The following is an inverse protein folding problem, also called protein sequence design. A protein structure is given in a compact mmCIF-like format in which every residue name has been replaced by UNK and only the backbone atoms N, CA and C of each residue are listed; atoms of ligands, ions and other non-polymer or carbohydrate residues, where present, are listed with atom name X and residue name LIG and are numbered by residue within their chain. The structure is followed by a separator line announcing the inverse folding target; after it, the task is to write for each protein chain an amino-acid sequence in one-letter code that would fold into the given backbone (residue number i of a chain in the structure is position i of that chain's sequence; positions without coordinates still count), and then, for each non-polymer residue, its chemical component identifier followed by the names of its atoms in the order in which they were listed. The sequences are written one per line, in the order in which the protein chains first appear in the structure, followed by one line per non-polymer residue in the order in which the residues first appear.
data_IF_079429646988
#
_entry.id   IF_079429646988
#
_cell.length_a   1.000
_cell.length_b   1.000
_cell.length_c   1.000
_cell.angle_alpha   90.00
_cell.angle_beta   90.00
_cell.angle_gamma   90.00
#
_symmetry.space_group_name_H-M   'P 1'
#
loop_
_entity.id
_entity.type
_entity.pdbx_description
1 polymer ?
#
# COMPACT_ATOMS: atom_id res chain seq x y z
N UNK A 1 -30.90 -49.46 -21.14
CA UNK A 1 -30.87 -48.28 -21.63
C UNK A 1 -29.93 -47.20 -20.84
N UNK A 2 -28.64 -46.48 -21.26
CA UNK A 2 -27.79 -45.92 -20.61
C UNK A 2 -28.45 -44.38 -20.36
N UNK A 3 -28.84 -43.94 -18.67
CA UNK A 3 -28.46 -42.69 -18.57
C UNK A 3 -27.61 -42.13 -18.51
N UNK A 4 -27.42 -40.60 -19.22
CA UNK A 4 -26.56 -39.19 -19.35
C UNK A 4 -26.22 -38.85 -18.36
N UNK A 5 -24.68 -39.06 -18.18
CA UNK A 5 -24.12 -38.23 -16.95
C UNK A 5 -23.64 -36.85 -17.72
N UNK A 6 -23.57 -35.67 -17.53
CA UNK A 6 -23.31 -34.62 -18.28
C UNK A 6 -22.40 -34.24 -17.09
N UNK A 7 -21.08 -34.92 -17.41
CA UNK A 7 -19.87 -34.00 -16.30
C UNK A 7 -19.69 -32.69 -16.20
N UNK A 8 -19.94 -31.79 -15.67
CA UNK A 8 -19.42 -30.93 -14.85
C UNK A 8 -18.70 -30.70 -14.64
N UNK A 9 -17.39 -31.45 -15.68
CA UNK A 9 -15.55 -30.85 -15.27
C UNK A 9 -15.33 -30.04 -16.14
N UNK A 10 -14.60 -28.91 -15.91
CA UNK A 10 -13.31 -28.02 -15.98
C UNK A 10 -13.27 -26.49 -15.94
N UNK A 11 -13.82 -25.95 -15.60
CA UNK A 11 -13.61 -24.42 -15.93
C UNK A 11 -13.04 -24.03 -14.59
N UNK A 12 -13.64 -24.10 -13.07
CA UNK A 12 -12.72 -24.02 -11.73
C UNK A 12 -11.36 -24.75 -11.92
N UNK A 13 -11.19 -25.67 -12.82
CA UNK A 13 -9.91 -26.85 -12.14
C UNK A 13 -9.10 -25.65 -13.49
N UNK A 14 -9.23 -25.08 -14.41
CA UNK A 14 -8.23 -24.70 -15.29
C UNK A 14 -7.57 -23.11 -14.62
N UNK A 15 -8.70 -22.56 -14.09
CA UNK A 15 -7.92 -20.91 -13.62
C UNK A 15 -7.05 -21.26 -12.12
N UNK A 16 -7.71 -22.39 -11.54
CA UNK A 16 -6.52 -22.79 -10.41
C UNK A 16 -5.06 -23.13 -10.57
N UNK A 17 -5.16 -23.72 -11.61
CA UNK A 17 -3.94 -24.56 -12.45
C UNK A 17 -2.93 -22.95 -13.40
N UNK A 18 -3.84 -22.38 -13.82
CA UNK A 18 -3.12 -21.19 -14.48
C UNK A 18 -2.04 -20.18 -13.25
N UNK A 19 -3.55 -19.84 -12.13
CA UNK A 19 -2.60 -18.74 -11.25
C UNK A 19 -1.61 -19.28 -10.38
N UNK A 20 -1.57 -20.52 -10.22
CA UNK A 20 -0.51 -21.42 -9.75
C UNK A 20 0.68 -21.67 -10.43
N UNK A 21 0.72 -21.78 -11.84
CA UNK A 21 1.83 -21.55 -12.43
C UNK A 21 2.62 -20.21 -12.65
N UNK A 22 1.71 -19.14 -12.49
CA UNK A 22 1.79 -18.37 -12.52
C UNK A 22 2.65 -17.33 -11.21
N UNK A 23 1.93 -18.08 -10.40
CA UNK A 23 2.68 -17.80 -8.63
C UNK A 23 3.82 -18.14 -8.53
N UNK A 24 4.04 -19.64 -8.74
CA UNK A 24 5.21 -20.35 -8.97
C UNK A 24 6.57 -19.83 -9.54
N UNK A 25 5.57 -19.10 -10.51
CA UNK A 25 7.31 -18.54 -11.65
C UNK A 25 7.30 -17.11 -10.84
N UNK A 26 6.49 -16.38 -10.17
CA UNK A 26 6.56 -15.09 -9.40
C UNK A 26 7.48 -15.68 -8.55
N UNK A 27 7.47 -16.53 -7.95
CA UNK A 27 8.42 -17.16 -6.91
C UNK A 27 9.62 -17.34 -7.37
N UNK A 28 9.73 -18.51 -8.23
CA UNK A 28 10.96 -18.21 -9.09
C UNK A 28 12.01 -17.12 -9.16
N UNK A 29 11.28 -16.33 -9.58
CA UNK A 29 12.04 -14.85 -10.43
C UNK A 29 11.98 -14.15 -9.00
N UNK A 30 11.74 -14.55 -7.61
CA UNK A 30 12.16 -13.44 -6.33
C UNK A 30 11.03 -12.15 -6.26
N UNK A 31 9.71 -12.37 -7.36
CA UNK A 31 8.83 -11.60 -7.14
C UNK A 31 7.52 -12.03 -5.99
N UNK A 32 7.62 -12.83 -5.37
CA UNK A 32 6.52 -13.46 -4.38
C UNK A 32 6.79 -14.31 -3.15
N UNK A 33 7.45 -14.06 -2.11
CA UNK A 33 7.48 -15.12 -1.12
C UNK A 33 6.55 -14.74 -0.01
N UNK A 34 5.49 -15.40 0.46
CA UNK A 34 4.34 -15.25 0.56
C UNK A 34 2.74 -16.09 0.86
N UNK A 35 2.07 -16.05 1.36
CA UNK A 35 0.83 -16.40 1.16
C UNK A 35 -0.26 -15.94 0.52
N UNK A 36 -1.18 -16.24 -0.28
CA UNK A 36 -2.35 -15.98 -0.72
C UNK A 36 -3.66 -16.81 -0.79
N UNK A 37 -4.97 -15.96 -1.30
CA UNK A 37 -6.30 -16.60 -0.99
C UNK A 37 -6.95 -15.69 -2.36
N UNK A 38 -7.44 -16.43 -3.07
CA UNK A 38 -8.22 -16.43 -4.38
C UNK A 38 -9.97 -17.19 -4.12
N UNK A 39 -10.84 -16.05 -3.81
CA UNK A 39 -11.54 -16.85 -4.16
C UNK A 39 -12.77 -15.71 -4.91
N UNK A 40 -13.60 -16.51 -5.72
CA UNK A 40 -14.69 -15.87 -7.15
C UNK A 40 -15.78 -16.84 -7.02
N UNK A 41 -16.98 -16.10 -7.65
CA UNK A 41 -18.17 -16.53 -7.46
C UNK A 41 -18.67 -16.86 -5.75
N UNK A 42 -18.11 -16.16 -4.83
CA UNK A 42 -18.10 -16.51 -3.41
C UNK A 42 -17.74 -17.79 -2.96
N UNK A 43 -16.52 -18.37 -3.67
CA UNK A 43 -15.82 -19.46 -3.25
C UNK A 43 -14.15 -19.84 -3.53
N UNK A 44 -13.74 -20.10 -2.81
CA UNK A 44 -12.60 -20.35 -2.84
C UNK A 44 -11.85 -21.19 -4.15
N UNK A 45 -11.48 -20.34 -4.62
CA UNK A 45 -10.69 -21.13 -6.07
C UNK A 45 -9.25 -21.70 -6.33
N UNK A 46 -8.40 -20.38 -5.23
CA UNK A 46 -7.03 -20.59 -4.82
C UNK A 46 -6.69 -20.41 -3.59
N UNK A 47 -5.64 -21.38 -2.77
CA UNK A 47 -4.93 -20.54 -1.66
C UNK A 47 -3.79 -21.54 -1.67
N UNK A 48 -2.28 -20.52 -1.42
CA UNK A 48 -1.23 -21.01 -1.47
C UNK A 48 -0.81 -20.49 -0.81
N UNK A 49 0.65 -21.44 -0.12
CA UNK A 49 1.95 -20.66 1.08
C UNK A 49 2.96 -20.82 0.03
N UNK A 50 3.46 -20.07 -0.06
CA UNK A 50 4.91 -20.23 -1.13
C UNK A 50 6.16 -19.55 -0.41
N UNK A 51 6.85 -20.13 -0.39
CA UNK A 51 8.36 -19.66 -0.12
C UNK A 51 9.26 -20.13 1.41
N UNK A 52 9.61 -18.82 2.04
CA UNK A 52 10.20 -19.06 3.37
C UNK A 52 9.50 -18.40 4.34
N UNK A 53 9.41 -18.76 5.52
CA UNK A 53 9.02 -17.82 6.61
C UNK A 53 9.87 -17.28 7.45
N UNK A 54 11.09 -17.60 6.79
CA UNK A 54 12.16 -16.27 7.56
C UNK A 54 13.45 -16.23 6.60
N UNK A 55 14.51 -15.44 6.65
CA UNK A 55 15.68 -15.32 6.16
C UNK A 55 16.71 -16.52 5.95
N UNK A 56 16.52 -17.41 6.35
CA UNK A 56 17.49 -18.12 6.68
C UNK A 56 16.84 -19.68 5.70
N UNK A 57 16.17 -18.99 5.03
CA UNK A 57 15.14 -20.16 3.73
C UNK A 57 14.75 -21.66 4.20
N UNK A 58 15.10 -22.48 5.96
CA UNK A 58 14.84 -23.52 6.08
C UNK A 58 13.58 -23.83 6.56
N UNK A 59 12.94 -22.94 6.76
CA UNK A 59 11.19 -23.22 7.13
C UNK A 59 10.49 -22.77 6.07
N UNK A 60 9.70 -23.66 5.26
CA UNK A 60 8.60 -23.34 4.55
C UNK A 60 6.93 -22.19 4.95
N UNK A 61 7.02 -21.53 3.92
CA UNK A 61 5.52 -20.99 4.77
C UNK A 61 4.76 -22.04 4.50
N UNK A 62 3.24 -21.74 5.41
CA UNK A 62 2.27 -22.53 5.84
C UNK A 62 0.98 -21.87 6.02
N UNK A 63 0.07 -21.89 5.55
CA UNK A 63 -1.30 -20.95 5.92
C UNK A 63 -1.24 -20.19 7.03
N UNK A 64 -1.02 -20.84 8.06
CA UNK A 64 -1.41 -20.59 9.64
C UNK A 64 0.21 -19.83 9.97
N UNK A 65 0.72 -19.49 8.97
CA UNK A 65 1.62 -18.31 9.14
C UNK A 65 1.20 -16.90 9.24
N UNK A 66 1.31 -16.15 10.24
CA UNK A 66 0.82 -14.65 10.32
C UNK A 66 1.73 -13.82 9.76
N UNK A 67 1.35 -12.91 9.08
CA UNK A 67 1.85 -11.67 8.77
C UNK A 67 1.15 -9.82 8.96
N UNK A 68 2.25 -9.26 9.08
CA UNK A 68 2.21 -8.20 9.61
C UNK A 68 1.37 -7.51 8.45
N UNK A 69 0.44 -6.91 8.15
CA UNK A 69 -0.44 -6.76 7.30
C UNK A 69 -0.43 -4.57 6.86
N UNK A 70 0.87 -3.96 7.96
CA UNK A 70 1.18 -2.49 7.23
C UNK A 70 0.17 -1.70 7.91
N UNK A 71 -0.16 -0.78 6.97
CA UNK A 71 -1.51 0.13 7.09
C UNK A 71 -3.16 -0.50 7.10
N UNK A 72 -2.90 -1.65 6.24
CA UNK A 72 -4.45 -2.37 6.80
C UNK A 72 -5.00 -2.81 8.34
N UNK A 73 -4.00 -2.24 9.35
CA UNK A 73 -4.07 -2.78 10.66
C UNK A 73 -4.79 -1.26 11.19
N UNK A 74 -5.07 0.07 10.48
CA UNK A 74 -5.61 0.84 10.68
C UNK A 74 -7.22 0.99 10.29
N UNK A 75 -7.45 -0.39 9.94
CA UNK A 75 -8.85 -0.60 9.88
C UNK A 75 -9.51 -0.95 10.69
N UNK A 76 -8.62 -1.73 12.19
CA UNK A 76 -8.97 -1.92 12.97
C UNK A 76 -9.05 -0.88 14.33
N UNK A 77 -8.53 -0.10 13.72
CA UNK A 77 -8.87 1.64 14.21
C UNK A 77 -9.42 2.05 13.92
N UNK A 78 -10.44 2.37 12.86
CA UNK A 78 -11.55 2.92 12.54
C UNK A 78 -12.50 1.89 13.05
N UNK A 79 -12.50 0.72 12.84
CA UNK A 79 -14.03 -0.28 13.13
C UNK A 79 -14.16 0.05 14.98
N UNK A 80 -12.52 0.30 16.25
CA UNK A 80 -13.02 0.49 17.52
C UNK A 80 -13.20 1.30 17.42
N UNK A 81 -13.12 3.01 16.84
CA UNK A 81 -13.54 4.35 17.25
C UNK A 81 -15.23 3.97 16.51
N UNK A 82 -15.64 3.58 15.38
CA UNK A 82 -16.97 3.31 15.06
C UNK A 82 -17.52 2.51 15.84
N UNK A 83 -16.92 1.24 16.45
CA UNK A 83 -18.19 0.68 17.62
C UNK A 83 -18.49 1.57 18.64
N UNK A 84 -17.53 2.09 19.48
CA UNK A 84 -18.00 3.08 20.25
C UNK A 84 -18.73 4.33 19.78
N UNK A 85 -18.34 4.23 18.99
CA UNK A 85 -19.87 5.62 18.57
C UNK A 85 -21.21 4.74 18.26
N UNK A 86 -21.49 3.84 17.75
CA UNK A 86 -22.40 2.70 17.71
C UNK A 86 -23.14 2.15 19.35
N UNK A 87 -22.05 2.54 19.83
CA UNK A 87 -22.64 2.45 21.44
C UNK A 87 -22.75 3.61 22.18
N UNK A 88 -22.83 4.52 22.20
CA UNK A 88 -22.93 5.94 22.46
C UNK A 88 -22.19 6.76 23.15
N UNK A 89 -21.26 6.11 23.06
CA UNK A 89 -19.68 6.14 23.68
C UNK A 89 -19.14 7.49 23.93
N UNK A 90 -18.76 8.10 22.50
CA UNK A 90 -18.29 9.29 21.51
C UNK A 90 -19.27 10.03 20.35
N UNK A 91 -19.11 10.84 20.13
CA UNK A 91 -19.36 11.47 19.13
C UNK A 91 -18.73 11.57 17.96
N UNK A 92 -18.69 11.49 16.26
CA UNK A 92 -17.81 12.19 15.66
C UNK A 92 -17.39 13.47 15.93
N UNK A 93 -18.10 14.08 16.02
CA UNK A 93 -17.88 15.95 16.34
C UNK A 93 -17.24 16.06 17.77
N UNK A 94 -16.72 15.28 18.77
CA UNK A 94 -16.09 15.30 20.00
C UNK A 94 -14.68 15.64 19.65
N UNK A 95 -14.41 16.83 19.95
CA UNK A 95 -13.01 17.08 20.47
C UNK A 95 -12.09 16.01 20.96
N UNK A 96 -10.90 15.96 20.60
CA UNK A 96 -10.09 14.88 21.17
C UNK A 96 -9.39 15.45 22.63
N UNK A 97 -9.47 16.56 22.77
CA UNK A 97 -9.36 17.16 24.40
C UNK A 97 -10.56 16.50 25.50
N UNK A 98 -11.66 15.99 25.02
CA UNK A 98 -12.65 15.73 25.26
C UNK A 98 -11.94 14.49 26.61
N UNK A 99 -11.57 13.41 25.40
CA UNK A 99 -10.98 12.24 25.86
C UNK A 99 -9.48 12.99 26.25
N UNK A 100 -8.30 13.30 25.80
CA UNK A 100 -7.06 13.69 26.12
C UNK A 100 -6.94 14.56 26.41
N UNK A 101 -6.86 15.65 27.72
CA UNK A 101 -7.63 16.96 27.99
C UNK A 101 -6.15 17.32 28.66
N UNK A 102 -4.96 16.83 28.95
CA UNK A 102 -3.41 16.90 28.75
C UNK A 102 -3.29 17.61 27.24
N UNK A 103 -3.73 17.63 26.49
CA UNK A 103 -3.21 18.09 25.32
C UNK A 103 -3.05 19.48 24.86
N UNK A 104 -1.85 20.03 23.89
CA UNK A 104 -2.07 21.70 23.82
C UNK A 104 -3.84 22.29 23.07
N UNK A 105 -4.14 23.38 23.69
CA UNK A 105 -5.29 23.65 23.77
C UNK A 105 -5.53 24.11 22.23
N UNK A 106 -4.95 24.32 21.16
CA UNK A 106 -5.07 24.32 19.54
C UNK A 106 -5.46 22.89 19.28
N UNK A 107 -5.34 21.79 19.69
CA UNK A 107 -5.93 20.38 19.69
C UNK A 107 -7.01 20.28 20.00
N UNK A 108 -7.83 21.36 20.68
CA UNK A 108 -9.38 21.47 21.15
C UNK A 108 -10.42 21.67 19.56
N UNK A 109 -9.82 21.79 18.82
CA UNK A 109 -10.53 22.03 17.85
C UNK A 109 -10.24 20.60 17.06
N UNK A 110 -9.57 19.84 17.04
CA UNK A 110 -9.47 18.27 16.36
C UNK A 110 -10.40 17.37 16.76
N UNK A 111 -11.36 16.92 15.92
CA UNK A 111 -12.48 16.19 16.09
C UNK A 111 -12.31 14.69 16.18
N UNK A 112 -12.69 13.80 16.43
CA UNK A 112 -12.68 12.10 16.40
C UNK A 112 -12.45 12.18 14.85
N UNK A 113 -13.66 13.32 14.27
CA UNK A 113 -13.54 12.63 12.47
C UNK A 113 -12.52 12.86 11.95
N UNK A 114 -12.16 14.34 12.38
CA UNK A 114 -11.07 14.66 11.60
C UNK A 114 -9.68 13.67 11.68
N UNK A 115 -9.68 12.97 13.15
CA UNK A 115 -8.72 11.53 12.72
C UNK A 115 -8.96 10.44 12.48
N UNK A 116 -9.98 10.44 12.16
CA UNK A 116 -10.39 8.91 11.19
C UNK A 116 -10.51 9.38 9.29
N UNK A 117 -10.51 10.68 9.02
CA UNK A 117 -10.49 11.16 7.80
C UNK A 117 -8.98 11.81 7.25
N UNK A 118 -8.18 11.62 8.22
CA UNK A 118 -6.56 12.33 8.48
C UNK A 118 -6.71 13.59 7.65
N UNK A 119 -7.73 14.74 8.55
CA UNK A 119 -7.92 15.76 7.84
C UNK A 119 -7.32 16.80 9.61
N UNK A 120 -6.56 16.14 10.20
CA UNK A 120 -6.64 17.14 12.17
C UNK A 120 -5.74 17.96 12.06
N UNK A 121 -4.86 18.41 11.01
CA UNK A 121 -3.40 19.00 10.66
C UNK A 121 -2.16 18.51 11.74
N UNK A 122 -2.34 17.33 12.46
CA UNK A 122 -0.94 16.66 12.87
C UNK A 122 -0.06 16.66 12.04
N UNK A 123 1.19 17.00 13.03
CA UNK A 123 2.44 16.76 12.02
C UNK A 123 3.10 15.18 12.27
N UNK A 124 3.37 14.68 11.52
CA UNK A 124 3.72 13.02 11.11
C UNK A 124 4.98 12.54 12.14
N UNK A 125 5.04 11.88 13.21
CA UNK A 125 5.69 11.38 13.77
C UNK A 125 7.00 11.16 13.32
N UNK A 126 8.14 11.99 14.28
CA UNK A 126 9.37 11.95 14.17
C UNK A 126 10.08 10.67 14.54
N UNK A 127 9.86 9.69 13.80
CA UNK A 127 10.46 8.24 13.77
C UNK A 127 12.16 8.20 14.25
N UNK A 128 12.88 9.03 14.13
CA UNK A 128 14.31 8.89 14.28
C UNK A 128 14.60 9.04 15.38
N UNK A 129 13.22 10.37 16.75
CA UNK A 129 13.62 10.24 17.67
C UNK A 129 12.64 9.38 18.70
N UNK A 130 11.42 9.18 18.07
CA UNK A 130 10.46 8.09 18.87
C UNK A 130 11.05 6.83 18.93
N UNK A 131 11.29 5.87 19.93
CA UNK A 131 11.40 4.79 20.11
C UNK A 131 10.08 3.81 21.08
N UNK A 132 9.24 4.26 21.55
CA UNK A 132 7.73 4.36 22.37
C UNK A 132 6.67 5.34 22.10
N UNK A 133 5.60 4.26 22.73
CA UNK A 133 4.33 5.55 22.57
C UNK A 133 4.41 6.29 23.57
N UNK A 134 5.38 6.49 24.39
CA UNK A 134 5.37 7.45 25.49
C UNK A 134 6.46 8.35 24.62
N UNK A 135 7.02 8.72 23.80
CA UNK A 135 8.07 9.46 23.03
C UNK A 135 7.13 10.20 21.79
N UNK A 136 6.39 9.67 21.67
CA UNK A 136 5.14 9.89 20.36
C UNK A 136 4.07 11.04 21.60
N UNK A 137 3.42 10.50 22.40
CA UNK A 137 3.38 11.27 22.64
C UNK A 137 3.75 12.75 23.26
N UNK A 138 4.72 12.06 23.69
CA UNK A 138 5.46 13.78 24.36
C UNK A 138 6.13 14.34 22.81
N UNK A 139 6.22 14.17 21.75
CA UNK A 139 6.35 14.50 20.53
C UNK A 139 5.05 15.72 20.35
N UNK A 140 3.97 14.71 20.53
CA UNK A 140 2.32 15.70 19.95
C UNK A 140 2.39 16.51 21.39
N UNK A 141 2.63 16.46 22.53
CA UNK A 141 2.15 17.26 23.60
C UNK A 141 3.29 18.83 23.57
N UNK A 142 4.44 18.53 22.64
CA UNK A 142 5.50 19.41 22.56
C UNK A 142 4.77 20.41 21.13
N UNK A 143 3.89 20.01 20.11
CA UNK A 143 3.61 20.22 18.92
C UNK A 143 2.87 21.60 19.07
N UNK A 144 3.53 22.82 19.38
CA UNK A 144 3.01 24.41 19.18
C UNK A 144 1.82 24.79 18.62
N UNK A 145 1.97 24.08 17.29
CA UNK A 145 0.43 24.23 15.85
C UNK A 145 0.27 23.40 15.15
N UNK A 146 -0.74 23.66 14.17
CA UNK A 146 -1.34 22.51 13.59
C UNK A 146 -0.77 23.09 11.74
N UNK A 147 0.22 21.97 11.42
CA UNK A 147 0.21 22.04 9.64
C UNK A 147 -0.37 22.91 8.58
N UNK A 148 -1.85 22.43 9.25
CA UNK A 148 -3.08 23.78 8.19
C UNK A 148 -4.47 23.03 9.51
N UNK A 149 -5.17 23.85 9.34
CA UNK A 149 -6.19 24.21 9.79
C UNK A 149 -7.46 22.97 9.90
N UNK A 150 -7.26 22.00 11.22
CA UNK A 150 -8.05 20.96 11.40
C UNK A 150 -9.59 21.17 9.94
N UNK A 151 -9.75 19.94 9.32
CA UNK A 151 -10.71 19.85 8.39
C UNK A 151 -10.20 20.02 7.24
N UNK A 152 -9.58 21.17 6.90
CA UNK A 152 -9.29 21.72 5.72
C UNK A 152 -8.35 21.36 4.90
N UNK A 153 -6.81 20.42 5.45
CA UNK A 153 -6.29 19.51 4.03
C UNK A 153 -6.51 18.09 4.85
N UNK A 154 -5.65 17.68 3.72
CA UNK A 154 -5.14 15.76 4.42
C UNK A 154 -3.97 15.81 4.15
N UNK A 155 -3.57 14.90 5.47
CA UNK A 155 -2.10 14.26 5.68
C UNK A 155 -2.20 12.96 5.94
N UNK A 156 -2.15 11.89 5.66
CA UNK A 156 -1.91 10.52 5.92
C UNK A 156 -0.46 10.19 6.56
N UNK A 157 -1.17 10.58 8.29
CA UNK A 157 0.25 10.62 8.98
C UNK A 157 -0.47 9.64 10.41
N UNK A 158 0.47 8.82 11.10
CA UNK A 158 0.21 7.57 12.14
C UNK A 158 0.05 8.67 12.95
N UNK A 159 0.15 9.96 13.66
CA UNK A 159 -0.51 10.26 14.56
C UNK A 159 -1.51 10.38 14.45
N UNK A 160 -2.52 10.65 13.53
CA UNK A 160 -3.89 10.87 13.62
C UNK A 160 -4.51 8.67 13.91
N UNK A 161 -3.47 7.82 13.60
CA UNK A 161 -3.82 6.37 14.40
C UNK A 161 -3.66 6.33 15.83
N UNK A 162 -2.42 6.80 16.15
CA UNK A 162 -2.24 6.69 17.40
C UNK A 162 -2.71 7.79 18.48
N UNK A 163 -3.67 8.69 17.72
CA UNK A 163 -4.60 9.83 19.25
C UNK A 163 -5.85 8.66 19.32
N UNK A 164 -6.10 8.12 18.03
CA UNK A 164 -7.43 7.04 17.73
C UNK A 164 -7.18 5.79 19.08
N UNK A 165 -6.34 5.44 19.03
CA UNK A 165 -6.00 4.12 19.65
C UNK A 165 -5.86 4.50 21.28
N UNK A 166 -5.52 5.93 21.76
CA UNK A 166 -5.24 6.63 22.86
C UNK A 166 -6.92 6.79 23.49
N UNK A 167 -7.97 7.57 22.42
CA UNK A 167 -8.94 7.65 22.30
C UNK A 167 -9.83 5.87 22.82
N UNK A 168 -9.66 4.83 22.10
CA UNK A 168 -10.40 3.60 22.56
C UNK A 168 -10.05 3.55 23.71
N UNK A 169 -8.26 3.42 24.38
CA UNK A 169 -8.26 2.96 25.55
C UNK A 169 -8.84 3.62 27.19
N UNK A 170 -9.02 5.29 27.09
CA UNK A 170 -9.01 6.26 27.71
C UNK A 170 -10.85 5.91 27.63
N UNK A 171 -11.31 5.64 26.84
CA UNK A 171 -12.77 5.32 27.06
C UNK A 171 -13.35 3.86 27.49
N UNK A 172 -12.56 2.92 26.99
CA UNK A 172 -12.75 1.43 27.64
C UNK A 172 -11.86 1.12 28.42
N UNK A 173 -11.19 1.41 28.84
CA UNK A 173 -10.12 1.23 30.18
C UNK A 173 -8.97 -0.25 29.98
N UNK A 174 -9.63 -0.54 28.79
CA UNK A 174 -8.63 -1.73 27.98
C UNK A 174 -7.13 -1.17 27.58
N UNK A 175 -5.95 -1.85 27.21
CA UNK A 175 -5.33 -1.47 25.98
C UNK A 175 -6.05 -1.91 24.96
N UNK A 176 -5.16 -0.72 23.63
CA UNK A 176 -6.05 -0.76 22.53
C UNK A 176 -5.81 -2.83 21.87
N UNK A 177 -4.78 -3.03 22.30
CA UNK A 177 -4.62 -4.74 22.23
C UNK A 177 -5.68 -5.97 22.61
N UNK A 178 -5.84 -5.66 23.87
CA UNK A 178 -6.87 -5.93 24.41
C UNK A 178 -8.57 -5.80 23.94
N UNK A 179 -8.71 -4.22 23.83
CA UNK A 179 -10.02 -3.94 23.11
C UNK A 179 -9.54 -4.62 21.69
N UNK A 180 -9.20 -4.64 20.68
CA UNK A 180 -9.02 -5.12 19.15
C UNK A 180 -9.37 -6.68 19.01
N UNK A 181 -8.51 -7.42 20.84
CA UNK A 181 -8.90 -8.58 20.11
C UNK A 181 -10.64 -9.67 20.61
N UNK A 182 -10.86 -8.45 22.16
CA UNK A 182 -12.20 -8.78 22.45
C UNK A 182 -13.32 -8.34 21.82
N UNK A 183 -13.36 -7.00 20.97
CA UNK A 183 -14.32 -6.48 20.26
C UNK A 183 -14.26 -6.64 19.04
N UNK A 184 -13.14 -6.70 18.25
CA UNK A 184 -12.86 -7.16 16.70
C UNK A 184 -12.48 -8.23 16.48
N UNK A 185 -11.88 -9.13 17.02
CA UNK A 185 -10.84 -10.24 16.27
C UNK A 185 -12.43 -11.11 16.75
N UNK A 186 -12.25 -11.71 18.33
CA UNK A 186 -12.87 -12.78 18.70
C UNK A 186 -14.69 -12.63 18.32
N UNK A 187 -15.24 -11.46 17.92
CA UNK A 187 -16.37 -11.98 16.99
C UNK A 187 -16.68 -11.63 15.75
N UNK A 188 -15.63 -11.22 14.72
CA UNK A 188 -15.14 -11.69 13.70
C UNK A 188 -14.62 -12.77 13.07
N UNK A 189 -14.61 -13.91 13.89
CA UNK A 189 -13.97 -15.00 14.13
C UNK A 189 -12.13 -15.34 13.89
N UNK A 190 -11.65 -14.04 14.06
CA UNK A 190 -10.52 -14.32 13.77
C UNK A 190 -9.65 -14.73 14.60
N UNK A 191 -9.44 -16.00 14.54
CA UNK A 191 -8.99 -17.43 15.62
C UNK A 191 -7.82 -17.19 16.00
N UNK A 192 -6.75 -17.03 14.77
CA UNK A 192 -5.01 -16.85 15.13
C UNK A 192 -4.74 -15.75 15.52
N UNK A 193 -5.19 -14.19 14.85
CA UNK A 193 -4.67 -12.91 14.72
C UNK A 193 -4.14 -12.25 16.08
N UNK A 194 -3.02 -11.76 16.00
CA UNK A 194 -2.38 -10.99 16.75
C UNK A 194 -2.46 -9.85 17.19
N UNK A 195 -2.25 -8.97 17.78
CA UNK A 195 -1.67 -7.47 17.92
C UNK A 195 -0.87 -7.26 18.88
N UNK A 196 0.18 -7.00 18.13
CA UNK A 196 1.82 -6.97 18.12
C UNK A 196 2.27 -7.89 18.46
N UNK A 197 2.66 -9.53 18.05
CA UNK A 197 3.17 -10.22 18.43
C UNK A 197 4.60 -10.24 18.85
N UNK A 198 4.95 -11.03 19.77
CA UNK A 198 6.23 -11.36 20.41
C UNK A 198 6.88 -11.81 19.05
N UNK A 199 8.31 -10.98 19.02
CA UNK A 199 9.55 -11.01 18.35
C UNK A 199 9.81 -12.92 18.17
N UNK A 200 9.44 -13.92 18.93
CA UNK A 200 9.62 -14.99 19.26
C UNK A 200 8.46 -15.83 19.07
N UNK A 201 7.70 -15.42 18.77
CA UNK A 201 6.44 -16.21 18.16
C UNK A 201 6.80 -17.02 16.53
N UNK A 202 6.26 -18.66 16.73
CA UNK A 202 7.30 -19.42 15.91
C UNK A 202 6.18 -19.01 14.17
N UNK A 203 5.04 -18.62 14.60
CA UNK A 203 3.99 -18.73 13.74
C UNK A 203 3.78 -17.10 12.99
N UNK A 204 4.63 -16.68 13.42
CA UNK A 204 4.64 -14.84 12.66
C UNK A 204 5.87 -15.79 11.52
N UNK A 205 5.55 -15.41 10.26
CA UNK A 205 6.38 -15.14 9.46
C UNK A 205 7.52 -14.15 9.41
N UNK A 206 8.69 -13.83 9.34
CA UNK A 206 9.85 -12.93 9.82
C UNK A 206 9.54 -12.68 8.49
N UNK A 207 10.22 -10.94 8.18
CA UNK A 207 10.54 -10.16 7.08
C UNK A 207 11.94 -10.31 6.71
N UNK A 208 11.75 -10.09 5.56
CA UNK A 208 13.74 -10.22 5.04
C UNK A 208 13.83 -9.44 3.84
N UNK A 209 14.92 -8.99 3.66
CA UNK A 209 14.86 -7.80 2.32
C UNK A 209 15.77 -8.23 1.26
N UNK A 210 15.79 -8.00 0.11
CA UNK A 210 16.90 -8.65 -1.20
C UNK A 210 17.34 -9.19 -0.78
N UNK A 211 18.59 -8.89 0.15
CA UNK A 211 19.92 -9.25 0.79
C UNK A 211 19.92 -10.34 1.91
N UNK A 212 18.62 -10.93 2.02
CA UNK A 212 18.24 -11.75 3.08
C UNK A 212 18.48 -11.28 4.72
N UNK A 213 18.47 -9.77 4.84
CA UNK A 213 19.10 -9.29 5.85
C UNK A 213 17.30 -9.50 6.71
N UNK A 214 17.12 -10.38 7.66
CA UNK A 214 15.91 -10.42 8.79
C UNK A 214 15.64 -8.98 9.41
N UNK A 215 14.38 -8.46 9.04
CA UNK A 215 13.82 -7.82 9.61
C UNK A 215 13.35 -8.20 11.18
N UNK A 216 13.30 -7.25 12.24
CA UNK A 216 12.73 -7.01 13.58
C UNK A 216 10.89 -7.25 13.96
N UNK A 217 10.69 -7.63 14.95
CA UNK A 217 9.30 -7.21 14.89
C UNK A 217 9.23 -6.51 16.42
N UNK A 218 10.07 -5.12 16.14
CA UNK A 218 10.03 -4.18 17.28
C UNK A 218 8.97 -3.25 16.89
N UNK A 219 7.88 -2.57 17.47
CA UNK A 219 7.03 -1.55 17.25
C UNK A 219 7.14 -0.48 18.07
N UNK A 220 7.93 0.80 17.63
CA UNK A 220 8.15 1.96 18.18
C UNK A 220 6.17 2.25 18.32
N UNK A 221 5.29 2.02 17.26
CA UNK A 221 3.82 2.64 17.87
C UNK A 221 3.25 1.36 18.12
N UNK A 222 2.65 1.18 19.63
CA UNK A 222 1.97 -0.21 19.82
C UNK A 222 0.42 -0.23 19.22
N UNK A 223 0.04 -1.84 18.56
CA UNK A 223 -1.40 -2.07 18.03
C UNK A 223 -1.66 -2.49 16.73
N UNK A 224 -0.44 -2.83 16.43
CA UNK A 224 -0.22 -3.52 14.97
C UNK A 224 -1.01 -4.65 14.75
N UNK A 225 -1.92 -5.10 13.69
CA UNK A 225 -2.40 -6.42 13.89
C UNK A 225 -1.67 -7.19 12.71
N UNK A 226 -1.33 -8.47 13.32
CA UNK A 226 -0.56 -9.73 12.50
C UNK A 226 -1.91 -10.81 12.26
N UNK A 227 -1.91 -11.16 11.04
CA UNK A 227 -2.99 -12.32 10.49
C UNK A 227 -3.06 -13.48 10.04
N UNK A 228 -3.76 -14.00 9.67
CA UNK A 228 -3.13 -15.60 8.68
C UNK A 228 -4.07 -15.05 7.35
N UNK A 229 -4.15 -15.94 6.82
CA UNK A 229 -5.44 -16.28 5.30
C UNK A 229 -6.40 -16.05 5.76
N UNK A 230 -6.74 -16.88 6.71
CA UNK A 230 -8.28 -17.23 7.35
C UNK A 230 -8.61 -16.70 8.65
N UNK A 231 -7.78 -15.89 8.61
CA UNK A 231 -7.96 -14.22 9.83
C UNK A 231 -8.82 -13.29 9.06
N UNK A 232 -7.84 -12.95 8.15
CA UNK A 232 -8.03 -12.08 6.77
C UNK A 232 -9.56 -12.04 5.82
N UNK A 233 -9.64 -13.67 5.69
CA UNK A 233 -11.02 -13.64 5.19
C UNK A 233 -12.02 -13.65 5.90
N UNK A 234 -11.50 -13.83 7.31
CA UNK A 234 -12.74 -13.50 7.77
C UNK A 234 -13.10 -12.55 8.18
N UNK A 235 -12.57 -11.30 8.19
CA UNK A 235 -12.51 -10.07 8.77
C UNK A 235 -13.31 -9.23 7.24
N UNK A 236 -12.84 -9.78 6.19
CA UNK A 236 -13.07 -9.00 4.74
C UNK A 236 -15.03 -9.58 4.92
N UNK A 237 -15.01 -10.98 4.96
CA UNK A 237 -16.82 -11.46 5.08
C UNK A 237 -17.38 -10.64 6.56
N UNK A 238 -16.98 -10.67 7.47
CA UNK A 238 -17.48 -10.12 8.64
C UNK A 238 -17.51 -8.24 8.32
N UNK A 239 -16.92 -7.27 7.47
CA UNK A 239 -17.61 -6.22 6.79
C UNK A 239 -18.35 -6.15 6.14
N UNK A 240 -18.34 -7.13 5.32
CA UNK A 240 -19.19 -7.09 3.90
C UNK A 240 -20.73 -7.57 4.77
N UNK A 241 -20.78 -7.96 5.77
CA UNK A 241 -22.17 -8.88 6.44
C UNK A 241 -22.49 -7.92 7.52
N UNK A 242 -21.47 -6.50 7.89
CA UNK A 242 -21.56 -5.37 8.56
C UNK A 242 -21.65 -6.20 10.25
N UNK A 243 -21.43 -7.05 10.71
CA UNK A 243 -20.98 -8.24 11.65
C UNK A 243 -20.47 -7.71 13.35
N UNK A 244 -19.80 -6.12 12.89
CA UNK A 244 -19.36 -5.52 13.52
C UNK A 244 -19.86 -3.76 14.10
N UNK A 245 -20.27 -3.70 12.60
CA UNK A 245 -21.30 -2.12 12.37
C UNK A 245 -22.36 -2.37 12.03
N UNK A 246 -23.26 -1.10 11.94
CA UNK A 246 -23.95 -0.96 10.90
C UNK A 246 -23.83 -0.52 9.74
N UNK A 247 -24.77 -0.30 8.56
CA UNK A 247 -24.37 -0.11 7.15
C UNK A 247 -23.72 1.43 7.41
N UNK A 248 -24.62 2.36 8.02
CA UNK A 248 -24.49 3.63 8.07
C UNK A 248 -23.05 4.00 8.71
N UNK A 249 -22.69 3.01 9.72
CA UNK A 249 -21.11 3.43 10.44
C UNK A 249 -20.24 3.10 9.82
N UNK A 250 -20.05 2.07 8.78
CA UNK A 250 -19.55 1.29 7.99
C UNK A 250 -19.10 2.09 7.00
N UNK A 251 -20.26 2.84 6.34
CA UNK A 251 -19.84 4.10 5.29
C UNK A 251 -19.08 5.52 5.71
N UNK A 252 -19.05 5.62 6.82
CA UNK A 252 -18.26 6.60 7.54
C UNK A 252 -16.56 6.31 7.44
N UNK A 253 -16.29 5.15 7.39
CA UNK A 253 -15.13 4.90 7.26
C UNK A 253 -14.79 4.20 6.11
N UNK A 254 -15.69 3.94 5.17
CA UNK A 254 -14.92 2.75 3.56
C UNK A 254 -15.45 4.23 2.52
N UNK A 255 -16.05 5.62 2.69
CA UNK A 255 -16.08 6.36 2.08
C UNK A 255 -15.15 7.71 2.45
N UNK A 256 -14.21 7.84 1.25
CA UNK A 256 -12.92 8.82 1.81
C UNK A 256 -14.08 10.54 1.51
N UNK A 257 -13.75 11.60 2.28
CA UNK A 257 -13.64 12.30 2.45
C UNK A 257 -13.63 13.48 1.28
N UNK A 258 -12.78 13.12 0.61
CA UNK A 258 -12.64 13.52 -1.03
C UNK A 258 -12.10 12.61 -1.68
N UNK A 259 -12.18 13.13 -3.35
CA UNK A 259 -11.32 11.99 -4.09
C UNK A 259 -9.46 12.08 -4.08
N UNK A 260 -9.62 10.99 -4.29
CA UNK A 260 -7.74 10.41 -3.99
C UNK A 260 -7.47 10.31 -2.22
N UNK A 261 -8.04 10.29 -1.39
CA UNK A 261 -8.22 10.41 -0.29
C UNK A 261 -8.56 9.00 0.49
N UNK A 262 -7.65 8.46 1.36
CA UNK A 262 -7.87 7.23 1.82
C UNK A 262 -9.09 7.81 3.08
N UNK A 263 -9.60 6.48 3.44
CA UNK A 263 -10.60 6.43 4.59
C UNK A 263 -10.10 5.10 5.25
N UNK A 264 -10.96 5.14 6.27
CA UNK A 264 -10.70 4.12 7.73
C UNK A 264 -10.42 2.88 7.03
N UNK A 265 -10.85 2.38 6.21
CA UNK A 265 -11.24 1.35 5.32
C UNK A 265 -10.64 1.03 4.16
N UNK A 266 -9.62 2.03 4.18
CA UNK A 266 -8.89 2.17 2.96
C UNK A 266 -9.44 2.81 1.90
N UNK A 267 -9.44 2.19 0.85
CA UNK A 267 -10.90 2.49 -0.44
C UNK A 267 -11.64 2.04 -0.67
N UNK A 268 -13.04 1.84 -0.70
CA UNK A 268 -14.56 1.43 -1.25
C UNK A 268 -15.24 2.11 -1.76
N UNK A 269 -16.34 1.43 -2.12
CA UNK A 269 -17.68 2.00 -2.35
C UNK A 269 -19.14 1.02 -2.02
N UNK A 270 -20.14 2.03 -1.99
CA UNK A 270 -21.17 1.33 -0.95
C UNK A 270 -22.25 1.68 -1.96
N UNK A 271 -23.49 0.57 -2.21
CA UNK A 271 -24.56 0.58 -3.00
C UNK A 271 -25.52 1.06 -1.78
N UNK A 272 -26.71 1.18 -1.44
CA UNK A 272 -27.38 1.10 -0.69
C UNK A 272 -27.15 0.39 0.48
N UNK A 273 -27.48 -0.56 1.81
CA UNK A 273 -26.74 -1.29 2.30
C UNK A 273 -25.59 -2.14 1.59
N UNK A 274 -24.96 -1.86 1.05
CA UNK A 274 -24.22 -2.98 0.73
C UNK A 274 -22.80 -2.44 0.12
N UNK A 275 -21.64 -2.95 0.73
CA UNK A 275 -20.28 -2.97 -0.23
C UNK A 275 -19.84 -3.32 -1.22
N UNK A 276 -19.91 -2.55 -2.73
CA UNK A 276 -19.63 -2.73 -3.94
C UNK A 276 -17.91 -3.10 -3.63
N UNK A 277 -17.28 -2.42 -3.14
CA UNK A 277 -15.30 -2.31 -3.49
C UNK A 277 -14.72 -2.14 -1.94
N UNK A 278 -14.19 -3.13 -1.28
CA UNK A 278 -13.19 -2.72 -0.34
C UNK A 278 -11.65 -3.40 -0.71
N UNK A 279 -10.82 -2.16 -0.78
CA UNK A 279 -9.14 -2.51 -1.30
C UNK A 279 -8.82 -1.43 0.10
N UNK A 280 -7.52 -2.55 0.58
CA UNK A 280 -6.60 -1.38 0.96
C UNK A 280 -4.82 -2.43 1.16
N UNK A 281 -3.96 -1.42 0.59
CA UNK A 281 -2.91 -2.06 0.51
C UNK A 281 -2.45 -1.55 2.09
N UNK A 282 -1.10 -3.10 2.14
CA UNK A 282 -0.14 -1.99 3.58
C UNK A 282 1.14 -2.25 3.51
N UNK A 283 2.43 -1.96 3.86
CA UNK A 283 3.57 -2.40 4.43
C UNK A 283 4.06 -1.68 5.50
N UNK A 284 4.78 -2.57 5.78
CA UNK A 284 5.89 -2.36 7.12
C UNK A 284 6.89 -3.16 7.27
N UNK A 285 7.68 -2.33 6.90
CA UNK A 285 9.19 -3.25 6.96
C UNK A 285 9.53 -4.30 5.49
N UNK A 286 9.61 -4.92 5.28
CA UNK A 286 9.60 -5.84 4.36
C UNK A 286 8.50 -6.39 3.86
N UNK A 287 7.48 -6.57 4.99
CA UNK A 287 6.33 -7.07 4.44
C UNK A 287 5.21 -6.44 3.59
N UNK A 288 4.33 -7.04 2.80
CA UNK A 288 3.49 -6.34 2.32
C UNK A 288 1.92 -7.18 1.93
N UNK A 289 1.14 -6.32 2.39
CA UNK A 289 -0.19 -7.13 2.61
C UNK A 289 -1.04 -6.47 1.20
N UNK A 290 -1.86 -6.98 0.65
CA UNK A 290 -3.01 -6.25 -0.24
C UNK A 290 -4.12 -7.17 -0.22
N UNK A 291 -5.24 -6.16 -0.03
CA UNK A 291 -6.70 -7.13 0.33
C UNK A 291 -7.60 -6.36 -0.96
N UNK A 292 -8.00 -7.07 -1.53
CA UNK A 292 -9.68 -6.55 -2.79
C UNK A 292 -10.25 -7.48 -3.08
N UNK A 293 -11.60 -6.99 -2.45
CA UNK A 293 -13.18 -7.43 -2.26
C UNK A 293 -13.82 -6.69 -3.09
N UNK A 294 -14.71 -7.29 -4.46
CA UNK A 294 -15.93 -7.02 -4.63
C UNK A 294 -17.13 -8.22 -4.28
N UNK A 295 -17.57 -7.93 -3.58
CA UNK A 295 -18.92 -8.84 -2.90
C UNK A 295 -20.21 -8.88 -4.21
N UNK A 296 -20.30 -8.11 -5.22
CA UNK A 296 -21.03 -7.79 -6.14
C UNK A 296 -21.01 -9.06 -6.63
N UNK A 297 -19.98 -9.70 -6.87
CA UNK A 297 -19.47 -10.67 -7.65
C UNK A 297 -18.89 -11.73 -7.08
N UNK A 298 -19.12 -11.67 -5.95
CA UNK A 298 -17.91 -12.43 -4.99
C UNK A 298 -16.91 -12.85 -4.67
N UNK A 299 -15.98 -11.77 -5.48
CA UNK A 299 -15.13 -11.78 -5.48
C UNK A 299 -13.84 -11.32 -4.68
N UNK A 300 -12.64 -12.14 -3.91
CA UNK A 300 -12.01 -11.74 -2.87
C UNK A 300 -10.25 -12.06 -3.49
N UNK A 301 -9.74 -11.13 -3.24
CA UNK A 301 -8.15 -11.67 -3.22
C UNK A 301 -7.05 -11.01 -2.40
N UNK A 302 -6.49 -11.99 -1.61
CA UNK A 302 -5.98 -11.47 -0.17
C UNK A 302 -4.38 -11.77 -0.91
N UNK A 303 -3.46 -10.95 -0.79
CA UNK A 303 -1.81 -11.38 -0.45
C UNK A 303 -0.91 -11.05 0.44
N UNK A 304 -0.41 -11.89 0.77
CA UNK A 304 0.31 -11.26 2.42
C UNK A 304 1.89 -11.68 1.82
N UNK A 305 2.86 -11.52 1.97
CA UNK A 305 4.07 -11.46 2.01
C UNK A 305 5.26 -10.69 2.96
N UNK A 306 6.23 -11.62 3.07
CA UNK A 306 7.04 -11.44 4.23
C UNK A 306 8.51 -11.25 3.76
N UNK A 307 8.60 -10.35 1.92
CA UNK A 307 9.74 -10.27 1.45
C UNK A 307 8.84 -9.28 0.50
N UNK A 308 9.09 -7.80 0.56
CA UNK A 308 8.59 -6.56 -0.43
C UNK A 308 8.78 -6.68 -1.82
N UNK A 309 8.03 -6.35 -2.56
CA UNK A 309 8.58 -6.21 -4.09
C UNK A 309 8.06 -5.37 -4.71
N UNK A 310 6.95 -4.56 -4.15
CA UNK A 310 6.45 -2.77 -4.48
C UNK A 310 5.16 -3.73 -5.78
N UNK A 311 4.87 -5.06 -5.87
CA UNK A 311 4.30 -5.49 -7.17
C UNK A 311 2.74 -5.84 -6.65
N UNK A 312 2.38 -6.32 -5.64
CA UNK A 312 1.26 -6.97 -4.82
C UNK A 312 -0.10 -6.43 -6.29
N UNK A 313 -0.10 -5.29 -6.66
CA UNK A 313 -1.19 -4.16 -7.70
C UNK A 313 -0.85 -5.08 -8.95
N UNK A 314 -0.19 -5.65 -9.35
CA UNK A 314 -0.07 -6.38 -10.66
C UNK A 314 0.36 -8.22 -10.56
N UNK A 315 0.30 -8.81 -9.69
CA UNK A 315 -0.13 -10.04 -9.12
C UNK A 315 -1.91 -9.27 -8.95
N UNK A 316 -2.51 -9.02 -8.20
CA UNK A 316 -3.50 -8.92 -8.59
C UNK A 316 -4.32 -8.60 -9.43
N UNK A 317 -4.02 -7.56 -10.48
CA UNK A 317 -4.04 -7.30 -11.93
C UNK A 317 -4.47 -8.52 -12.90
N UNK A 318 -2.92 -9.22 -12.66
CA UNK A 318 -2.96 -10.62 -13.67
C UNK A 318 -3.84 -11.69 -12.98
N UNK A 319 -4.45 -12.07 -11.64
CA UNK A 319 -5.42 -12.43 -10.95
C UNK A 319 -6.86 -12.53 -11.74
N UNK A 320 -7.40 -11.17 -11.73
CA UNK A 320 -8.69 -10.72 -12.13
C UNK A 320 -8.84 -11.10 -13.71
N UNK A 321 -7.81 -10.70 -14.71
CA UNK A 321 -7.59 -11.12 -15.95
C UNK A 321 -7.91 -12.30 -15.63
N UNK A 322 -7.26 -13.24 -15.02
CA UNK A 322 -7.11 -14.99 -15.26
C UNK A 322 -8.59 -15.27 -15.26
N UNK A 323 -9.35 -14.65 -13.69
CA UNK A 323 -10.40 -15.60 -13.66
C UNK A 323 -12.15 -14.42 -14.47
N UNK A 324 -11.19 -13.16 -15.10
CA UNK A 324 -12.33 -12.97 -16.36
C UNK A 324 -11.80 -13.28 -17.62
N UNK A 325 -11.22 -14.80 -17.36
CA UNK A 325 -11.26 -15.09 -18.98
C UNK A 325 -9.99 -14.15 -19.85
N UNK A 326 -9.69 -12.94 -19.55
CA UNK A 326 -8.79 -12.16 -20.19
C UNK A 326 -7.60 -12.49 -20.52
N UNK A 327 -6.83 -12.01 -21.78
CA UNK A 327 -5.25 -11.79 -21.74
C UNK A 327 -5.09 -11.16 -20.07
N UNK A 328 -3.91 -11.93 -20.01
CA UNK A 328 -3.38 -11.19 -18.40
C UNK A 328 -1.52 -11.10 -19.35
N UNK A 329 -1.07 -10.12 -18.22
CA UNK A 329 0.24 -10.43 -18.09
C UNK A 329 0.73 -10.79 -17.10
N UNK A 330 1.71 -11.83 -17.01
CA UNK A 330 2.19 -12.30 -15.62
C UNK A 330 2.91 -10.72 -15.12
N UNK A 331 3.41 -11.15 -13.77
CA UNK A 331 4.56 -10.22 -13.27
C UNK A 331 5.85 -10.61 -13.33
N UNK A 332 6.49 -9.55 -13.82
CA UNK A 332 7.61 -9.32 -14.27
C UNK A 332 9.06 -8.14 -13.38
N UNK A 333 9.74 -8.93 -13.18
CA UNK A 333 10.68 -7.87 -12.49
C UNK A 333 10.90 -6.75 -13.34
N UNK A 334 10.92 -4.96 -12.31
CA UNK A 334 11.64 -4.18 -13.21
C UNK A 334 13.15 -4.02 -13.55
N UNK A 335 13.65 -3.11 -14.49
CA UNK A 335 14.43 -3.32 -14.90
C UNK A 335 15.81 -2.49 -14.00
N UNK A 336 15.11 -1.74 -13.07
CA UNK A 336 15.77 -1.25 -11.73
C UNK A 336 16.45 -2.19 -10.80
N UNK A 337 15.44 -3.46 -10.68
CA UNK A 337 16.10 -4.37 -10.25
C UNK A 337 17.28 -5.26 -10.56
N UNK A 338 17.89 -5.16 -11.80
CA UNK A 338 19.05 -5.69 -12.49
C UNK A 338 20.01 -4.89 -12.09
N UNK A 339 19.70 -3.27 -12.37
CA UNK A 339 20.96 -2.10 -12.00
C UNK A 339 21.36 -2.16 -10.44
N UNK A 340 20.27 -2.26 -9.74
CA UNK A 340 20.13 -1.85 -8.63
C UNK A 340 21.47 -1.54 -7.53
N UNK A 341 22.71 -2.78 -7.83
CA UNK A 341 24.00 -1.96 -7.40
C UNK A 341 24.73 -1.54 -7.91
N UNK A 342 24.19 -1.40 -9.01
CA UNK A 342 25.53 -0.79 -9.82
C UNK A 342 24.65 0.64 -10.37
N UNK A 343 23.47 1.43 -10.18
CA UNK A 343 22.70 2.45 -10.35
C UNK A 343 23.77 3.35 -9.74
N UNK A 344 24.72 3.57 -8.84
CA UNK A 344 25.30 4.31 -8.48
C UNK A 344 26.63 5.12 -9.41
N UNK A 345 27.12 4.14 -9.59
CA UNK A 345 28.08 4.34 -10.42
C UNK A 345 27.93 3.68 -12.13
N UNK A 346 27.02 3.17 -12.57
CA UNK A 346 26.85 2.65 -13.92
C UNK A 346 26.75 4.54 -14.37
N UNK A 347 27.37 3.85 -15.83
CA UNK A 347 27.28 5.19 -17.14
C UNK A 347 25.97 4.63 -18.12
N UNK A 348 25.12 6.24 -18.64
CA UNK A 348 24.26 6.09 -18.66
C UNK A 348 24.12 5.24 -20.51
N UNK A 349 25.09 5.27 -21.16
CA UNK A 349 25.40 4.23 -21.88
C UNK A 349 25.80 2.92 -21.51
N UNK A 350 25.99 2.71 -20.49
CA UNK A 350 26.08 1.08 -20.30
C UNK A 350 24.68 0.54 -20.14
N UNK A 351 24.23 1.62 -19.04
CA UNK A 351 22.49 1.04 -19.08
C UNK A 351 21.62 0.97 -19.67
N UNK A 352 21.64 2.00 -20.95
CA UNK A 352 20.97 1.36 -21.80
C UNK A 352 21.68 0.36 -22.73
N UNK A 353 22.84 0.24 -23.17
CA UNK A 353 22.73 -0.96 -23.53
C UNK A 353 22.53 -2.68 -22.90
N UNK A 354 22.34 -2.36 -21.55
CA UNK A 354 21.95 -3.20 -20.86
C UNK A 354 19.98 -3.57 -21.10
N UNK A 355 19.95 -2.43 -20.93
CA UNK A 355 18.14 -2.20 -21.47
C UNK A 355 18.05 -3.20 -22.57
N UNK A 356 18.23 -2.42 -23.36
CA UNK A 356 18.37 -3.20 -24.79
C UNK A 356 18.36 -4.61 -25.15
N UNK A 357 19.44 -5.24 -24.11
CA UNK A 357 19.92 -6.38 -24.19
C UNK A 357 18.75 -7.51 -23.02
N UNK A 358 18.63 -6.78 -22.07
CA UNK A 358 17.23 -7.34 -21.43
C UNK A 358 15.70 -7.28 -22.40
N UNK A 359 15.75 -6.53 -22.99
CA UNK A 359 14.68 -6.04 -23.57
C UNK A 359 14.75 -7.52 -24.94
N UNK A 360 15.52 -7.50 -25.43
CA UNK A 360 16.16 -9.02 -26.25
C UNK A 360 15.54 -10.08 -26.13
N UNK A 361 16.57 -10.29 -24.79
CA UNK A 361 16.86 -11.74 -24.38
C UNK A 361 15.86 -11.99 -23.41
N UNK A 362 15.21 -11.33 -22.78
CA UNK A 362 14.36 -11.84 -21.38
C UNK A 362 12.44 -10.62 -21.86
N UNK A 363 12.66 -10.22 -22.94
CA UNK A 363 11.35 -9.85 -22.66
C UNK A 363 9.71 -10.66 -21.60
N UNK A 364 9.86 -11.65 -21.24
CA UNK A 364 9.12 -12.24 -20.24
C UNK A 364 9.57 -12.00 -19.03
N UNK A 365 10.79 -11.76 -18.96
CA UNK A 365 11.54 -11.34 -17.63
C UNK A 365 11.24 -10.10 -16.84
N UNK A 366 11.38 -9.22 -17.82
CA UNK A 366 11.42 -7.73 -16.97
C UNK A 366 10.05 -6.96 -17.79
N UNK A 367 9.75 -6.09 -17.47
CA UNK A 367 8.93 -5.03 -18.09
C UNK A 367 9.53 -3.88 -18.46
N UNK A 368 9.06 -3.25 -19.90
CA UNK A 368 10.04 -2.47 -20.42
C UNK A 368 8.86 -1.22 -21.13
N UNK A 369 7.81 -1.36 -20.69
CA UNK A 369 6.82 -0.46 -20.71
C UNK A 369 6.40 0.72 -19.30
N UNK A 370 7.39 1.01 -18.93
CA UNK A 370 7.63 2.21 -17.76
C UNK A 370 8.12 3.18 -18.16
N UNK A 371 7.55 4.10 -17.97
CA UNK A 371 8.19 5.64 -18.20
C UNK A 371 9.07 6.05 -17.14
N UNK A 372 8.05 5.87 -16.24
CA UNK A 372 8.68 5.90 -14.58
C UNK A 372 9.80 5.58 -14.32
N UNK A 373 10.34 3.95 -14.67
CA UNK A 373 11.50 3.67 -14.43
C UNK A 373 12.91 4.29 -14.99
N UNK A 374 12.65 4.74 -16.04
CA UNK A 374 13.79 5.58 -16.53
C UNK A 374 13.58 6.98 -16.10
N UNK A 375 12.57 7.39 -15.70
CA UNK A 375 12.36 9.00 -14.74
C UNK A 375 12.89 8.82 -13.50
N UNK A 376 12.98 7.48 -13.00
CA UNK A 376 12.82 7.34 -11.62
C UNK A 376 14.70 7.15 -11.50
N UNK A 377 15.41 6.51 -12.46
CA UNK A 377 16.88 6.35 -12.80
C UNK A 377 17.54 7.86 -12.48
N UNK A 378 16.74 8.57 -13.53
CA UNK A 378 17.53 10.04 -13.93
C UNK A 378 17.38 11.21 -12.96
N UNK A 379 16.20 11.07 -11.82
CA UNK A 379 16.63 11.36 -10.59
C UNK A 379 17.30 11.18 -9.70
N UNK A 380 17.40 9.66 -9.45
CA UNK A 380 18.47 9.55 -9.11
C UNK A 380 20.10 9.92 -9.18
N UNK A 381 20.57 10.05 -10.31
CA UNK A 381 21.46 10.66 -10.83
C UNK A 381 21.49 11.98 -10.60
N UNK A 382 20.61 12.70 -11.19
CA UNK A 382 20.58 14.13 -10.47
C UNK A 382 21.06 14.44 -8.79
N UNK A 383 20.40 13.23 -8.08
CA UNK A 383 20.59 13.84 -7.15
C UNK A 383 22.15 13.58 -6.25
N UNK A 384 22.27 12.51 -6.94
CA UNK A 384 24.20 12.54 -7.31
C UNK A 384 25.21 13.35 -7.91
N UNK A 385 24.27 14.66 -8.23
CA UNK A 385 24.92 15.60 -9.40
C UNK A 385 25.65 15.02 -10.37
N UNK A 386 25.17 13.58 -11.22
CA UNK A 386 25.91 13.03 -12.52
C UNK A 386 24.68 13.67 -13.50
N UNK A 387 24.65 15.22 -13.96
CA UNK A 387 23.67 15.59 -14.35
C UNK A 387 24.07 15.24 -15.69
N UNK A 388 24.85 15.23 -16.70
CA UNK A 388 25.49 14.72 -17.78
C UNK A 388 24.84 13.41 -18.20
N UNK A 389 24.82 12.29 -16.85
CA UNK A 389 24.53 11.07 -17.09
C UNK A 389 23.18 10.94 -17.17
N UNK A 390 22.30 11.55 -16.04
CA UNK A 390 20.85 11.96 -15.92
C UNK A 390 20.16 12.50 -17.67
N UNK A 391 20.78 13.50 -17.99
CA UNK A 391 20.34 14.20 -19.05
C UNK A 391 20.21 12.64 -20.32
N UNK A 392 21.40 12.65 -20.45
CA UNK A 392 21.57 10.78 -21.49
C UNK A 392 20.01 9.93 -21.15
N UNK A 393 19.82 9.39 -19.93
CA UNK A 393 18.81 8.80 -19.12
C UNK A 393 17.53 9.55 -19.41
N UNK A 394 17.17 10.40 -19.24
CA UNK A 394 15.92 11.55 -19.95
C UNK A 394 15.73 11.17 -21.57
N UNK A 395 16.97 11.90 -22.05
CA UNK A 395 16.87 11.90 -23.46
C UNK A 395 16.84 10.67 -24.20
N UNK A 396 16.86 9.31 -23.24
CA UNK A 396 16.36 7.99 -24.06
C UNK A 396 15.45 7.41 -23.62
N UNK A 397 14.54 7.82 -22.65
CA UNK A 397 13.65 8.06 -22.06
C UNK A 397 12.15 8.47 -22.96
N UNK A 398 12.48 9.89 -23.61
CA UNK A 398 12.05 10.92 -24.21
C UNK A 398 11.72 10.16 -25.72
N UNK A 399 12.89 9.02 -25.91
CA UNK A 399 12.73 8.28 -27.46
C UNK A 399 11.63 7.34 -26.86
N UNK A 400 11.73 6.26 -25.94
CA UNK A 400 11.05 5.63 -25.43
C UNK A 400 9.37 5.84 -25.74
N UNK A 401 8.95 7.05 -24.66
CA UNK A 401 7.78 7.75 -24.64
C UNK A 401 7.35 8.74 -25.27
N UNK A 402 7.64 8.71 -26.62
CA UNK A 402 7.73 10.31 -27.14
C UNK A 402 6.58 10.91 -26.84
N UNK A 403 5.40 10.45 -26.54
CA UNK A 403 3.89 10.86 -26.65
C UNK A 403 3.50 11.39 -24.85
N UNK A 404 4.64 11.16 -23.89
CA UNK A 404 4.28 11.67 -22.58
C UNK A 404 4.94 12.60 -21.80
N UNK A 405 4.13 13.47 -21.84
CA UNK A 405 4.60 14.95 -21.70
C UNK A 405 5.39 15.02 -20.06
N UNK A 406 5.30 14.33 -18.97
CA UNK A 406 6.28 13.75 -17.96
C UNK A 406 7.99 13.52 -18.13
N UNK A 407 7.98 12.67 -18.87
CA UNK A 407 9.39 12.27 -19.61
C UNK A 407 10.11 13.47 -20.13
N UNK A 408 9.31 14.62 -21.02
CA UNK A 408 9.85 15.82 -21.59
C UNK A 408 10.30 17.02 -20.33
N UNK A 409 9.06 16.94 -19.08
CA UNK A 409 9.00 17.95 -17.91
C UNK A 409 10.69 17.06 -17.41
N UNK A 410 11.11 16.09 -16.66
CA UNK A 410 11.95 15.43 -16.51
C UNK A 410 13.33 16.03 -17.10
N UNK A 411 13.21 15.72 -18.68
CA UNK A 411 14.41 16.51 -19.52
C UNK A 411 14.57 17.56 -19.01
N UNK A 412 13.90 18.46 -19.04
CA UNK A 412 13.37 20.08 -19.05
C UNK A 412 14.54 20.48 -17.78
N UNK A 413 13.96 19.79 -16.09
CA UNK A 413 14.39 20.08 -15.10
C UNK A 413 15.71 19.34 -15.70
N UNK A 414 16.33 18.58 -15.98
CA UNK A 414 17.73 17.92 -16.37
C UNK A 414 18.59 19.17 -16.85
N UNK A 415 18.09 20.01 -18.10
CA UNK A 415 18.53 20.71 -18.95
C UNK A 415 18.63 22.10 -18.39
N UNK A 416 17.87 22.52 -17.02
CA UNK A 416 18.00 23.44 -16.64
C UNK A 416 18.73 23.64 -15.79
N UNK A 417 19.04 22.14 -14.64
CA UNK A 417 19.92 21.89 -13.83
C UNK A 417 21.09 22.20 -14.24
N UNK A 418 21.52 21.90 -15.23
CA UNK A 418 22.79 21.89 -16.36
C UNK A 418 23.11 23.84 -16.62
N UNK A 419 21.97 24.57 -16.48
CA UNK A 419 22.19 25.40 -16.97
C UNK A 419 21.73 25.88 -18.22
N UNK A 420 21.51 24.76 -19.17
CA UNK A 420 21.33 24.96 -20.41
C UNK A 420 19.53 24.79 -20.78
N UNK A 421 19.48 26.81 -20.68
CA UNK A 421 17.86 27.07 -20.93
C UNK A 421 17.14 26.85 -22.12
N UNK A 422 18.23 26.60 -23.04
CA UNK A 422 17.49 26.82 -24.57
C UNK A 422 16.77 25.46 -24.79
N UNK A 423 17.80 24.60 -24.05
CA UNK A 423 17.03 22.78 -24.22
C UNK A 423 16.26 22.78 -23.25
N UNK A 424 15.85 23.22 -22.00
CA UNK A 424 15.07 23.65 -21.09
C UNK A 424 13.58 23.84 -21.53
N UNK A 425 13.80 24.63 -21.66
CA UNK A 425 12.45 25.41 -22.61
C UNK A 425 11.60 25.09 -23.60
N UNK A 426 12.92 24.29 -24.34
CA UNK A 426 12.00 23.28 -25.59
C UNK A 426 11.47 22.13 -24.74
N UNK A 427 12.03 21.77 -23.77
CA UNK A 427 11.59 20.37 -23.23
C UNK A 427 10.36 20.56 -22.39
N UNK A 428 9.94 22.29 -21.81
CA UNK A 428 8.92 22.64 -21.12
C UNK A 428 7.37 22.70 -22.22
N UNK A 429 8.42 23.29 -23.06
CA UNK A 429 7.52 23.64 -24.17
C UNK A 429 6.56 22.42 -24.72
N UNK A 430 7.32 21.45 -24.98
CA UNK A 430 7.27 20.17 -25.45
C UNK A 430 5.81 19.13 -24.60
N UNK A 431 6.42 19.14 -23.53
CA UNK A 431 5.83 18.37 -22.06
C UNK A 431 4.25 18.92 -21.91
N UNK A 432 4.18 20.87 -22.17
CA UNK A 432 2.71 21.19 -22.27
C UNK A 432 1.94 21.53 -23.52
N UNK A 433 2.65 21.24 -25.10
CA UNK A 433 1.72 20.65 -25.54
C UNK A 433 1.39 19.04 -25.70
N UNK A 434 2.26 18.29 -24.91
CA UNK A 434 1.66 17.15 -24.53
C UNK A 434 0.86 17.08 -23.48
N UNK A 435 0.60 17.53 -22.40
CA UNK A 435 -0.16 18.13 -21.08
C UNK A 435 -0.36 19.70 -20.88
N UNK A 436 -1.66 19.92 -21.59
CA UNK A 436 -1.28 21.06 -21.52
C UNK A 436 -1.79 21.34 -19.85
N UNK A 437 -2.70 20.43 -19.22
CA UNK A 437 -2.49 21.12 -17.58
C UNK A 437 -1.17 20.81 -16.44
N UNK A 438 -0.33 20.74 -17.19
CA UNK A 438 0.98 20.76 -16.69
C UNK A 438 1.68 22.06 -15.94
N UNK A 439 0.77 22.79 -14.65
CA UNK A 439 1.14 24.04 -14.04
C UNK A 439 2.16 24.38 -13.64
N UNK A 440 3.60 23.21 -13.62
CA UNK A 440 4.46 23.23 -13.26
C UNK A 440 5.75 23.71 -14.33
N UNK A 441 5.57 23.33 -15.34
CA UNK A 441 6.19 23.75 -16.51
C UNK A 441 5.84 25.05 -16.82
N UNK A 442 4.47 25.40 -17.31
CA UNK A 442 3.91 26.32 -17.43
C UNK A 442 4.83 27.71 -16.60
N UNK A 443 5.22 27.33 -15.35
CA UNK A 443 5.50 28.23 -14.18
C UNK A 443 7.01 28.86 -15.36
N UNK A 444 7.84 27.81 -15.52
CA UNK A 444 8.98 27.55 -15.64
C UNK A 444 9.40 28.00 -17.02
N UNK A 445 8.19 27.67 -18.11
CA UNK A 445 8.61 28.84 -19.37
C UNK A 445 8.35 30.21 -19.11
N UNK A 446 7.85 30.71 -18.85
CA UNK A 446 7.17 32.17 -18.23
C UNK A 446 8.58 32.96 -17.56
N UNK A 447 9.27 31.70 -16.77
CA UNK A 447 10.46 32.33 -15.88
C UNK A 447 11.58 32.78 -16.84
N UNK A 448 11.95 31.29 -18.05
CA UNK A 448 12.69 31.16 -18.96
C UNK A 448 12.67 32.32 -19.87
N UNK A 449 11.32 32.17 -20.22
CA UNK A 449 11.04 33.70 -21.66
C UNK A 449 11.34 34.83 -21.39
N UNK A 450 11.65 35.21 -19.81
CA UNK A 450 11.73 36.59 -19.07
C UNK A 450 13.37 36.89 -19.31
N UNK A 451 14.30 35.99 -20.08
CA UNK A 451 15.86 36.05 -19.77
C UNK A 451 16.27 35.39 -20.93
#
# INVERSE_FOLDING_TARGET
MAGCFVCHFSFAQSHRVVIDSVMQRAFRMGLFNGNLLVVDKGKPVYSAAIGFADSTHTKKLTTDHRFHIGSIAKEFNSVAIMLLVQQGKLKLSDPVTSFLPDMPAWMGKITVLHLLQYRSGLPNVNWDQAKSDADIMKQLKETTAPMFEPGTSYAYYNTNVFLQRRIVEKISGLSFNQFVKQYLLIPAKMKTALVDPAEKDPLVARCFDNDNKQGRLEYTMSGWTSVTLADFYNWSVCLEKFCLLTPDNTRQILIPAASGQQAGLGKGAMENNLITRHEHDGTADSYQALLVSNPTIGRLVILLTNNKQNNLGDINTCIQAILDDKPYTAPRKKFSVAIQKELDTIRASSLIDQFEKLKMHSPDEYYFNDEYEFNSIGYVLLSKQRIDEAIKVFEYNTKLFPASGNVWDSLGEAYLKQGDKANALRCYKKAVSLDPGNTGALKIIAELEKH
#
